data_IF_262215898714
#
_entry.id   IF_262215898714
#
_cell.length_a   1.000
_cell.length_b   1.000
_cell.length_c   1.000
_cell.angle_alpha   90.00
_cell.angle_beta   90.00
_cell.angle_gamma   90.00
#
_symmetry.space_group_name_H-M   'P 1'
#
loop_
_entity.id
_entity.type
_entity.pdbx_description
1 polymer ?
#
# COMPACT_ATOMS: atom_id res chain seq x y z
N UNK A 1 12.78 -15.47 -7.39
CA UNK A 1 14.15 -14.96 -7.81
C UNK A 1 14.63 -13.87 -7.03
N UNK A 2 14.77 -13.91 -5.74
CA UNK A 2 14.12 -11.98 -5.16
C UNK A 2 15.78 -11.58 -5.37
N UNK A 3 15.81 -10.85 -6.32
CA UNK A 3 17.12 -10.25 -6.37
C UNK A 3 18.00 -8.83 -5.74
N UNK A 4 17.02 -8.70 -4.91
CA UNK A 4 17.32 -7.58 -3.66
C UNK A 4 17.38 -8.32 -2.12
N UNK A 5 17.63 -8.82 -2.06
CA UNK A 5 17.42 -9.34 -0.50
C UNK A 5 16.43 -8.84 0.14
N UNK A 6 15.50 -8.74 -0.05
CA UNK A 6 13.81 -8.48 0.49
C UNK A 6 12.95 -9.99 -0.13
N UNK A 7 12.67 -10.77 0.63
CA UNK A 7 11.95 -11.85 0.71
C UNK A 7 10.79 -11.07 1.02
N UNK A 8 9.64 -11.34 -0.52
CA UNK A 8 8.49 -10.95 0.02
C UNK A 8 7.53 -11.86 -0.43
N UNK A 9 6.24 -12.40 0.33
CA UNK A 9 5.27 -13.08 -0.62
C UNK A 9 4.14 -12.09 -0.80
N UNK A 10 3.78 -12.39 -1.70
CA UNK A 10 2.30 -11.77 -2.92
C UNK A 10 1.44 -13.11 -2.82
N UNK A 11 0.45 -12.34 -1.87
CA UNK A 11 -1.26 -13.19 -1.58
C UNK A 11 -1.98 -12.42 -2.56
N UNK A 12 -2.95 -13.08 -3.26
CA UNK A 12 -4.05 -12.74 -3.98
C UNK A 12 -5.20 -13.30 -3.42
N UNK A 13 -6.07 -12.74 -3.15
CA UNK A 13 -7.72 -13.29 -2.57
C UNK A 13 -8.76 -12.23 -3.25
N UNK A 14 -10.25 -13.27 -3.41
CA UNK A 14 -10.54 -12.53 -3.99
C UNK A 14 -11.10 -12.48 -5.11
N UNK A 15 -10.15 -14.03 -6.20
CA UNK A 15 -10.44 -13.69 -7.57
C UNK A 15 -11.54 -14.68 -7.54
N UNK A 16 -12.34 -15.04 -6.81
CA UNK A 16 -13.84 -15.51 -7.27
C UNK A 16 -15.22 -14.33 -7.92
N UNK A 17 -14.39 -12.92 -7.39
CA UNK A 17 -15.44 -11.86 -7.69
C UNK A 17 -14.96 -11.55 -9.31
N UNK A 18 -16.47 -11.56 -9.93
CA UNK A 18 -16.59 -11.56 -11.63
C UNK A 18 -16.32 -9.48 -11.44
N UNK A 19 -15.46 -9.90 -12.46
CA UNK A 19 -14.55 -8.17 -12.93
C UNK A 19 -14.57 -8.45 -14.52
N UNK A 20 -15.19 -7.48 -14.89
CA UNK A 20 -15.70 -7.25 -16.31
C UNK A 20 -14.00 -6.70 -16.87
N UNK A 21 -13.36 -7.53 -17.83
CA UNK A 21 -12.27 -8.09 -18.10
C UNK A 21 -11.78 -6.33 -19.02
N UNK A 22 -12.12 -5.58 -19.28
CA UNK A 22 -11.92 -4.63 -19.69
C UNK A 22 -11.61 -3.62 -18.63
N UNK A 23 -12.26 -3.55 -17.72
CA UNK A 23 -12.09 -2.96 -16.45
C UNK A 23 -10.46 -3.65 -15.97
N UNK A 24 -10.42 -5.19 -16.02
CA UNK A 24 -9.16 -5.49 -15.40
C UNK A 24 -7.99 -4.91 -16.50
N UNK A 25 -7.81 -5.30 -17.33
CA UNK A 25 -6.86 -5.09 -18.76
C UNK A 25 -6.61 -3.45 -18.04
N UNK A 26 -7.42 -2.60 -17.95
CA UNK A 26 -7.33 -0.96 -17.67
C UNK A 26 -6.92 -0.67 -15.98
N UNK A 27 -6.87 -1.60 -15.40
CA UNK A 27 -6.29 -1.76 -14.07
C UNK A 27 -4.83 -2.59 -13.52
N UNK A 28 -5.07 -3.40 -14.78
CA UNK A 28 -3.57 -3.99 -14.47
C UNK A 28 -2.15 -3.53 -14.70
N UNK A 29 -1.53 -2.37 -15.14
CA UNK A 29 -0.31 -1.41 -14.95
C UNK A 29 -0.78 -0.59 -13.49
N UNK A 30 -1.51 0.31 -13.16
CA UNK A 30 -1.72 0.93 -12.09
C UNK A 30 -1.44 -0.24 -10.64
N UNK A 31 -2.16 -1.45 -10.41
CA UNK A 31 -2.27 -2.56 -9.61
C UNK A 31 -0.28 -3.04 -9.75
N UNK A 32 0.07 -3.07 -10.88
CA UNK A 32 1.48 -3.46 -10.75
C UNK A 32 2.33 -2.18 -10.30
N UNK A 33 1.93 -1.13 -10.66
CA UNK A 33 2.51 -0.23 -10.37
C UNK A 33 2.56 0.22 -8.54
N UNK A 34 1.28 -0.07 -8.25
CA UNK A 34 0.97 0.01 -6.45
C UNK A 34 1.90 -1.48 -5.99
N UNK A 35 1.93 -2.51 -6.39
CA UNK A 35 2.93 -3.50 -5.93
C UNK A 35 3.95 -3.30 -5.72
N UNK A 36 4.62 -2.40 -7.23
CA UNK A 36 6.08 -2.53 -7.21
C UNK A 36 6.66 -0.80 -5.81
N UNK A 37 5.78 -0.42 -6.02
CA UNK A 37 5.43 0.75 -4.75
C UNK A 37 5.60 -0.09 -3.37
N UNK A 38 5.36 -1.05 -3.18
CA UNK A 38 5.10 -1.50 -1.73
C UNK A 38 6.10 -2.53 -1.56
N UNK A 39 6.75 -2.85 -2.53
CA UNK A 39 8.45 -3.75 -2.84
C UNK A 39 9.29 -2.56 -2.44
N UNK A 40 9.54 -1.74 -3.44
CA UNK A 40 10.43 -0.91 -3.52
C UNK A 40 10.47 -0.23 -2.54
N UNK A 41 9.51 0.81 -2.10
CA UNK A 41 9.55 1.89 -1.40
C UNK A 41 8.91 1.20 0.14
N UNK A 42 8.61 0.20 0.22
CA UNK A 42 7.52 -0.38 1.58
C UNK A 42 8.05 -1.44 1.95
N UNK A 43 8.39 -2.46 1.75
CA UNK A 43 8.74 -3.49 2.42
C UNK A 43 10.35 -3.15 2.49
N UNK A 44 10.92 -3.41 3.48
CA UNK A 44 11.68 -3.35 4.43
C UNK A 44 13.38 -3.99 4.23
N UNK A 45 14.59 -4.06 4.55
CA UNK A 45 15.28 -5.16 4.21
C UNK A 45 15.49 -6.04 5.58
N UNK A 46 16.04 -7.19 5.17
CA UNK A 46 15.74 -8.34 6.50
C UNK A 46 16.04 -7.97 8.30
N UNK A 47 17.17 -7.08 7.97
CA UNK A 47 17.82 -6.72 8.98
C UNK A 47 17.09 -5.70 9.41
N UNK A 48 16.16 -4.41 9.18
CA UNK A 48 15.95 -3.55 9.60
C UNK A 48 14.17 -4.05 9.99
N UNK A 49 13.67 -5.59 9.28
CA UNK A 49 12.09 -5.68 10.04
C UNK A 49 12.89 -6.76 10.96
N UNK A 50 13.78 -7.14 11.20
CA UNK A 50 14.27 -7.72 12.76
C UNK A 50 14.35 -6.99 13.66
N UNK A 51 14.88 -5.75 13.37
CA UNK A 51 15.40 -4.27 14.26
C UNK A 51 13.76 -4.23 14.60
N UNK A 52 12.82 -4.22 13.84
CA UNK A 52 11.38 -3.68 14.40
C UNK A 52 10.59 -4.64 14.86
N UNK A 53 10.93 -6.05 15.05
CA UNK A 53 10.32 -7.24 15.33
C UNK A 53 9.17 -7.68 14.05
N UNK A 54 9.60 -7.57 12.94
CA UNK A 54 8.49 -7.79 12.17
C UNK A 54 9.42 -9.79 11.20
N UNK A 55 8.53 -10.24 10.70
CA UNK A 55 8.56 -11.30 9.72
C UNK A 55 9.80 -11.03 8.57
N UNK A 56 10.85 -11.57 9.00
CA UNK A 56 11.71 -11.62 7.57
C UNK A 56 11.39 -11.30 6.62
N UNK A 57 10.16 -12.07 5.99
CA UNK A 57 9.42 -11.97 4.71
C UNK A 57 8.22 -11.07 5.10
N UNK A 58 8.71 -10.12 4.19
CA UNK A 58 7.32 -9.10 4.03
C UNK A 58 6.46 -9.49 3.37
N UNK A 59 5.30 -9.15 3.52
CA UNK A 59 4.15 -9.25 2.80
C UNK A 59 3.15 -7.82 1.44
N UNK A 60 2.66 -8.80 0.72
CA UNK A 60 1.75 -7.63 -0.26
C UNK A 60 1.10 -8.77 -0.76
N UNK A 61 0.03 -7.81 -0.29
CA UNK A 61 -1.54 -8.73 -0.46
C UNK A 61 -2.49 -7.89 -1.46
N UNK A 62 -2.97 -8.34 -2.82
CA UNK A 62 -3.85 -7.79 -3.48
C UNK A 62 -5.63 -8.45 -3.44
N UNK A 63 -6.43 -7.50 -2.77
CA UNK A 63 -7.67 -7.94 -2.32
C UNK A 63 -9.04 -7.67 -2.80
N UNK A 64 -9.87 -7.95 -3.86
CA UNK A 64 -10.71 -7.81 -4.42
C UNK A 64 -11.81 -8.34 -3.78
N UNK A 65 -12.69 -7.41 -3.15
CA UNK A 65 -14.22 -7.83 -2.61
C UNK A 65 -15.45 -6.64 -3.41
N UNK A 66 -16.62 -7.49 -2.79
CA UNK A 66 -17.88 -6.11 -3.15
C UNK A 66 -18.40 -5.67 -1.60
N UNK A 67 -18.17 -4.21 -1.87
CA UNK A 67 -18.95 -3.86 -0.40
C UNK A 67 -19.89 -2.85 -1.11
N UNK A 68 -20.90 -3.25 -0.79
CA UNK A 68 -22.23 -2.07 -1.18
C UNK A 68 -22.76 -2.83 -2.70
N UNK A 69 -22.48 -1.79 -3.04
CA UNK A 69 -22.85 -2.12 -5.18
C UNK A 69 -21.13 -1.95 -5.44
N UNK A 70 -19.97 -1.63 -4.83
CA UNK A 70 -18.70 -1.07 -5.21
C UNK A 70 -18.16 -2.38 -5.49
N UNK A 71 -17.32 -2.48 -6.01
CA UNK A 71 -15.81 -3.31 -6.46
C UNK A 71 -14.59 -2.72 -5.71
N UNK A 72 -14.43 -3.57 -4.66
CA UNK A 72 -13.25 -2.97 -4.12
C UNK A 72 -11.69 -3.77 -4.08
N UNK A 73 -11.20 -3.02 -4.63
CA UNK A 73 -9.52 -3.38 -5.21
C UNK A 73 -8.48 -3.02 -3.91
N UNK A 74 -7.97 -3.95 -3.28
CA UNK A 74 -7.25 -3.40 -2.08
C UNK A 74 -6.06 -3.70 -2.38
N UNK A 75 -4.49 -2.88 -2.53
CA UNK A 75 -3.15 -3.05 -2.52
C UNK A 75 -2.83 -3.01 -1.22
N UNK A 76 -2.08 -3.58 -0.72
CA UNK A 76 -2.04 -3.22 0.62
C UNK A 76 -0.29 -3.98 1.01
N UNK A 77 0.70 -3.88 2.06
CA UNK A 77 2.33 -4.18 2.45
C UNK A 77 1.80 -3.74 3.91
N UNK A 78 3.48 -4.71 4.25
CA UNK A 78 3.82 -4.91 5.66
C UNK A 78 4.60 -4.17 6.11
N UNK A 79 5.03 -2.97 5.40
CA UNK A 79 6.61 -2.41 4.98
C UNK A 79 6.28 -1.22 5.87
N UNK A 80 7.45 -0.26 6.14
CA UNK A 80 7.38 0.55 7.05
C UNK A 80 6.25 1.88 7.05
N UNK A 81 5.46 1.46 6.17
CA UNK A 81 4.52 2.70 5.90
C UNK A 81 4.42 3.70 5.72
N UNK A 82 4.13 4.97 4.91
CA UNK A 82 4.23 6.00 4.72
C UNK A 82 4.91 7.34 5.76
N UNK A 83 5.90 8.01 5.62
CA UNK A 83 6.19 9.03 6.13
C UNK A 83 5.50 10.29 6.17
N UNK A 84 4.43 10.61 6.80
CA UNK A 84 3.61 11.50 6.89
C UNK A 84 4.08 12.39 7.58
N UNK A 85 5.18 12.83 8.49
CA UNK A 85 5.52 13.97 8.55
C UNK A 85 6.24 14.66 7.62
N UNK A 86 6.78 14.12 6.83
CA UNK A 86 7.90 14.26 5.27
C UNK A 86 7.04 14.48 4.04
N UNK A 87 6.04 13.89 4.13
CA UNK A 87 4.93 14.09 3.09
C UNK A 87 4.42 15.34 3.15
N UNK A 88 3.87 15.92 4.74
CA UNK A 88 3.75 16.74 5.23
C UNK A 88 4.59 18.52 5.06
N UNK A 89 5.76 18.15 5.05
CA UNK A 89 6.99 19.34 4.70
C UNK A 89 7.06 19.63 3.89
N UNK A 90 6.86 18.72 2.79
CA UNK A 90 6.75 18.44 1.10
C UNK A 90 6.02 19.30 0.50
N UNK A 91 4.75 18.89 0.99
CA UNK A 91 3.68 19.45 0.45
C UNK A 91 3.12 21.35 1.32
N UNK A 92 4.36 21.42 1.85
CA UNK A 92 4.41 22.92 3.07
C UNK A 92 5.36 23.92 1.54
N UNK A 93 6.43 22.98 1.69
CA UNK A 93 7.19 23.46 0.33
C UNK A 93 6.73 23.58 -0.97
N UNK A 94 6.20 23.06 -1.82
CA UNK A 94 5.02 23.40 -2.52
C UNK A 94 3.74 23.63 -2.44
N UNK A 95 3.79 24.30 -1.39
CA UNK A 95 2.73 25.51 -1.08
C UNK A 95 1.25 24.78 -1.18
N UNK A 96 1.37 23.13 -1.28
CA UNK A 96 -0.15 22.40 -1.34
C UNK A 96 -0.82 22.43 -0.48
N UNK A 97 -0.71 23.09 0.88
CA UNK A 97 -1.41 22.89 1.61
C UNK A 97 -2.06 24.14 2.13
N UNK A 98 -3.46 23.95 2.53
CA UNK A 98 -4.09 24.89 2.59
C UNK A 98 -3.95 25.71 3.82
N UNK A 99 -4.40 27.00 3.87
CA UNK A 99 -3.53 28.03 5.31
C UNK A 99 -3.33 27.90 6.42
N UNK A 100 -4.34 26.55 6.62
CA UNK A 100 -5.18 26.59 7.57
C UNK A 100 -4.46 24.91 8.17
N UNK A 101 -3.70 23.93 7.35
CA UNK A 101 -3.61 23.08 7.50
C UNK A 101 -2.45 23.29 8.20
N UNK A 102 -2.09 22.53 9.70
CA UNK A 102 -0.81 22.64 10.92
C UNK A 102 -0.46 21.16 11.03
N UNK A 103 -1.10 20.29 10.72
CA UNK A 103 -0.51 19.09 10.42
C UNK A 103 -1.14 18.10 9.36
N UNK A 104 -1.04 16.79 9.22
CA UNK A 104 -1.55 15.44 8.28
C UNK A 104 -2.71 14.98 8.68
N UNK A 105 -3.83 15.16 8.11
CA UNK A 105 -5.10 14.93 8.49
C UNK A 105 -5.02 13.36 9.52
N UNK A 106 -5.39 13.57 11.11
CA UNK A 106 -5.24 12.15 11.17
C UNK A 106 -6.42 11.11 10.71
N UNK A 107 -7.36 11.75 10.39
CA UNK A 107 -8.45 11.08 9.54
C UNK A 107 -8.16 10.30 8.44
N UNK A 108 -6.94 11.11 7.87
CA UNK A 108 -6.74 10.30 6.74
C UNK A 108 -5.62 9.39 6.42
N UNK A 109 -4.39 9.24 8.05
CA UNK A 109 -3.73 8.03 8.38
C UNK A 109 -4.93 7.14 8.75
N UNK A 110 -6.25 7.11 9.59
CA UNK A 110 -6.94 6.06 9.55
C UNK A 110 -7.92 5.83 8.43
N UNK A 111 -7.14 4.97 7.37
CA UNK A 111 -8.13 4.62 6.86
C UNK A 111 -8.18 3.28 7.26
N UNK A 112 -9.26 2.51 7.56
CA UNK A 112 -9.52 1.48 8.86
C UNK A 112 -8.82 0.64 8.28
N UNK A 113 -7.95 0.17 9.15
CA UNK A 113 -6.61 -1.20 9.14
C UNK A 113 -7.88 -2.30 8.92
N UNK A 114 -8.42 -2.48 7.81
CA UNK A 114 -9.10 -3.61 7.37
C UNK A 114 -7.91 -4.98 8.00
N UNK A 115 -8.87 -5.57 9.14
CA UNK A 115 -8.06 -6.95 9.36
C UNK A 115 -8.81 -7.71 8.32
N UNK A 116 -8.30 -7.99 7.12
CA UNK A 116 -8.67 -9.20 6.42
C UNK A 116 -7.84 -10.53 7.33
#
# INVERSE_FOLDING_TARGET
VAVHGKPVDLQISGADLLIDKTIIDKLYDPILHLVRNGFDHGIESVEVRRQHGKPETGQIRIHAYQQDRWTMIAVSDDGKGLDFEKIFDRAREMNLLMPEASSFPEHLAAFPTFSF
#
